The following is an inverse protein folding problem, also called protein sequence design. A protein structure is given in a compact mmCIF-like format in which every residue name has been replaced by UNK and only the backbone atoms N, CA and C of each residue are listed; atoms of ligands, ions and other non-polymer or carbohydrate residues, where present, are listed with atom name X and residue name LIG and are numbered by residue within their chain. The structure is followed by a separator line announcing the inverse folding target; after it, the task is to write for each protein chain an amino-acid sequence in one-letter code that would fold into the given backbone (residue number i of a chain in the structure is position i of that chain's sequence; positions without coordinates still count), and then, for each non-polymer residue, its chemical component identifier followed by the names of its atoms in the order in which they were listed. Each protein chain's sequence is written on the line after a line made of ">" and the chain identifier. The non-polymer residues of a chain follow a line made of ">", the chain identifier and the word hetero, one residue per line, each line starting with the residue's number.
data_IF_913539243773
#
_entry.id   IF_913539243773
#
_cell.length_a   1.000
_cell.length_b   1.000
_cell.length_c   1.000
_cell.angle_alpha   90.00
_cell.angle_beta   90.00
_cell.angle_gamma   90.00
#
_symmetry.space_group_name_H-M   'P 1'
#
loop_
_entity.id
_entity.type
_entity.pdbx_description
1 polymer ?
#
# COMPACT_ATOMS: atom_id res chain seq x y z
N UNK A 1 -5.42 55.19 -31.41
CA UNK A 1 -4.63 53.97 -31.80
C UNK A 1 -2.83 54.55 -31.88
N UNK A 2 -2.41 54.09 -31.21
CA UNK A 2 -0.98 54.05 -30.90
C UNK A 2 -0.51 55.27 -30.08
N UNK A 3 -0.18 55.08 -29.06
CA UNK A 3 0.97 54.46 -28.02
C UNK A 3 2.00 55.30 -27.83
N UNK A 4 2.34 55.39 -26.41
CA UNK A 4 3.58 55.61 -25.81
C UNK A 4 3.64 56.89 -24.75
N UNK A 5 3.89 56.90 -23.39
CA UNK A 5 4.87 56.98 -22.69
C UNK A 5 5.16 56.06 -21.54
N UNK A 6 6.45 56.20 -21.41
CA UNK A 6 7.44 55.60 -20.49
C UNK A 6 7.55 56.15 -18.78
N UNK A 7 7.21 55.03 -17.96
CA UNK A 7 7.29 55.72 -16.54
C UNK A 7 8.81 56.09 -16.28
N UNK A 8 8.88 57.19 -15.52
CA UNK A 8 9.67 57.73 -14.86
C UNK A 8 10.00 57.41 -12.82
N UNK A 9 10.54 57.03 -12.50
CA UNK A 9 10.25 56.96 -11.04
C UNK A 9 11.12 58.17 -10.55
N UNK A 10 11.05 58.65 -8.74
CA UNK A 10 11.72 60.07 -8.66
C UNK A 10 12.46 58.77 -6.81
N UNK A 11 13.29 59.04 -6.36
CA UNK A 11 13.91 58.30 -4.63
C UNK A 11 13.57 59.15 -3.64
N UNK A 12 13.70 58.13 -2.32
CA UNK A 12 13.85 58.39 -1.51
C UNK A 12 13.17 59.79 -0.15
N UNK A 13 12.38 59.32 0.81
CA UNK A 13 12.68 60.11 1.82
C UNK A 13 12.98 59.46 3.23
N UNK A 14 13.91 59.13 3.89
CA UNK A 14 14.06 59.01 5.22
C UNK A 14 13.30 59.83 6.11
N UNK A 15 12.54 59.44 6.92
CA UNK A 15 12.33 59.89 8.06
C UNK A 15 11.85 58.80 9.69
N UNK A 16 12.66 59.87 10.61
CA UNK A 16 13.25 59.17 11.66
C UNK A 16 12.48 59.05 13.29
N UNK A 17 11.98 58.41 13.89
CA UNK A 17 11.75 58.72 15.50
C UNK A 17 10.82 57.00 16.20
N UNK A 18 11.53 56.18 16.82
CA UNK A 18 11.68 56.95 18.29
C UNK A 18 10.78 56.24 19.14
N UNK A 19 10.58 55.72 19.85
CA UNK A 19 10.38 55.05 21.28
C UNK A 19 10.59 53.74 21.91
N UNK A 20 11.19 54.20 23.38
CA UNK A 20 10.66 53.22 24.53
C UNK A 20 11.12 51.83 24.52
N UNK A 21 11.81 51.24 25.48
CA UNK A 21 12.43 50.93 26.22
C UNK A 21 11.32 50.39 27.35
N UNK A 22 10.75 49.00 27.84
CA UNK A 22 10.42 49.67 29.39
C UNK A 22 9.53 47.96 29.22
N UNK A 23 10.33 46.93 30.28
CA UNK A 23 9.32 45.78 31.38
C UNK A 23 8.63 44.37 30.69
N UNK A 24 9.58 43.41 31.02
CA UNK A 24 9.35 42.09 31.42
C UNK A 24 8.89 42.01 32.76
N UNK A 25 7.81 41.42 33.11
CA UNK A 25 7.46 40.53 34.34
C UNK A 25 7.56 39.07 33.81
N UNK A 26 8.73 37.95 34.33
CA UNK A 26 8.56 37.20 35.61
C UNK A 26 7.45 36.19 35.14
N UNK A 27 7.35 34.75 34.76
CA UNK A 27 7.13 33.96 35.78
C UNK A 27 5.19 33.54 36.11
N UNK A 28 4.71 33.05 35.59
CA UNK A 28 3.62 32.25 35.89
C UNK A 28 4.05 30.62 35.83
N UNK A 29 4.04 30.18 36.94
CA UNK A 29 3.84 28.38 37.00
C UNK A 29 2.72 28.13 36.55
N UNK A 30 2.57 27.37 35.78
CA UNK A 30 1.56 25.82 35.04
C UNK A 30 1.52 25.00 35.88
N UNK A 31 0.77 24.89 37.03
CA UNK A 31 0.49 23.97 37.69
C UNK A 31 -0.48 22.73 37.09
N UNK A 32 -0.03 21.67 36.10
CA UNK A 32 -1.14 20.49 35.22
C UNK A 32 -1.99 19.68 36.49
N UNK A 33 -3.45 19.77 36.29
CA UNK A 33 -4.08 18.74 36.91
C UNK A 33 -3.36 17.10 36.94
N UNK A 34 -4.10 16.76 38.23
CA UNK A 34 -3.71 15.31 38.16
C UNK A 34 -4.12 14.48 37.63
N UNK A 35 -3.28 13.37 37.34
CA UNK A 35 -3.15 12.41 36.15
C UNK A 35 -4.46 11.22 36.92
N UNK A 36 -5.79 11.25 36.34
CA UNK A 36 -6.80 10.03 36.75
C UNK A 36 -6.19 9.15 36.52
N UNK A 37 -5.83 8.21 37.13
CA UNK A 37 -5.52 6.65 36.96
C UNK A 37 -6.73 5.83 36.64
N UNK A 38 -7.37 5.74 35.09
CA UNK A 38 -8.06 4.79 34.50
C UNK A 38 -7.72 3.80 34.69
N UNK A 39 -8.11 2.80 35.65
CA UNK A 39 -7.71 1.20 35.57
C UNK A 39 -8.74 0.43 34.48
N UNK A 40 -8.80 0.42 33.28
CA UNK A 40 -9.74 -0.37 32.57
C UNK A 40 -9.29 -1.69 32.73
N UNK A 41 -10.66 -1.90 33.32
CA UNK A 41 -11.11 -3.46 33.28
C UNK A 41 -11.51 -4.17 32.27
N UNK A 42 -10.78 -4.77 31.50
CA UNK A 42 -11.64 -6.05 30.50
C UNK A 42 -11.91 -7.31 31.35
N UNK A 43 -13.50 -7.54 31.20
CA UNK A 43 -14.05 -8.53 31.10
C UNK A 43 -13.80 -9.51 30.38
N UNK A 44 -12.80 -10.22 30.03
CA UNK A 44 -12.75 -11.49 29.27
C UNK A 44 -14.30 -12.21 29.15
N UNK A 45 -15.03 -12.36 28.34
CA UNK A 45 -15.95 -13.25 28.07
C UNK A 45 -15.46 -14.48 27.71
N UNK A 46 -15.66 -15.39 28.54
CA UNK A 46 -15.53 -16.79 28.84
C UNK A 46 -16.01 -17.40 28.12
N UNK A 47 -16.57 -18.02 26.46
CA UNK A 47 -17.30 -18.98 26.01
C UNK A 47 -17.08 -20.52 26.18
N UNK A 48 -17.71 -20.69 27.21
CA UNK A 48 -18.22 -22.01 27.22
C UNK A 48 -18.03 -22.87 26.61
N UNK A 49 -17.04 -23.81 25.83
CA UNK A 49 -17.56 -24.99 24.88
C UNK A 49 -17.91 -25.99 25.50
N UNK A 50 -19.42 -26.14 25.70
CA UNK A 50 -20.22 -27.64 25.45
C UNK A 50 -19.71 -28.89 24.71
N UNK A 51 -18.75 -29.50 25.42
CA UNK A 51 -18.52 -30.78 24.43
C UNK A 51 -19.75 -31.71 24.03
N UNK A 52 -20.39 -31.89 22.97
CA UNK A 52 -21.61 -32.94 22.83
C UNK A 52 -20.58 -34.07 22.79
N UNK A 53 -20.96 -35.01 23.76
CA UNK A 53 -20.37 -36.57 24.03
C UNK A 53 -21.66 -36.95 22.80
N UNK A 54 -20.75 -38.07 21.95
CA UNK A 54 -21.46 -38.74 20.52
C UNK A 54 -21.31 -40.23 21.31
N UNK A 55 -22.71 -40.85 21.80
CA UNK A 55 -22.44 -42.51 21.98
C UNK A 55 -23.20 -43.30 20.80
N UNK A 56 -22.00 -44.73 20.46
CA UNK A 56 -22.60 -44.88 19.70
C UNK A 56 -23.79 -45.56 19.53
N UNK A 57 -24.57 -45.58 18.71
CA UNK A 57 -25.79 -46.83 18.66
C UNK A 57 -25.72 -47.84 17.54
N UNK A 58 -25.33 -48.71 17.49
CA UNK A 58 -25.87 -49.92 16.35
C UNK A 58 -26.84 -50.36 16.31
N UNK A 59 -27.66 -50.79 15.48
CA UNK A 59 -28.67 -51.42 15.22
C UNK A 59 -29.26 -51.92 14.07
N UNK A 60 -28.94 -53.03 13.22
CA UNK A 60 -29.79 -53.72 12.13
C UNK A 60 -30.73 -53.66 11.07
N UNK A 61 -30.63 -54.16 10.16
CA UNK A 61 -31.04 -54.39 8.89
C UNK A 61 -32.11 -55.59 9.07
N UNK A 62 -33.35 -55.11 8.79
CA UNK A 62 -34.31 -56.10 7.71
C UNK A 62 -35.88 -55.41 7.22
N UNK A 63 -35.80 -55.22 6.22
CA UNK A 63 -36.93 -56.48 5.36
C UNK A 63 -38.07 -55.73 5.50
N UNK A 64 -38.89 -55.95 4.46
CA UNK A 64 -40.09 -55.53 3.67
C UNK A 64 -41.40 -55.11 3.66
N UNK A 65 -41.76 -54.17 2.61
CA UNK A 65 -43.52 -54.62 2.22
C UNK A 65 -44.01 -53.86 2.97
N UNK A 66 -44.69 -52.77 3.03
CA UNK A 66 -46.50 -52.45 2.62
C UNK A 66 -46.76 -51.04 2.66
N UNK A 67 -47.06 -50.57 1.44
CA UNK A 67 -48.25 -49.88 1.52
C UNK A 67 -48.75 -48.60 2.63
N UNK A 68 -48.51 -48.04 2.22
CA UNK A 68 -48.63 -46.31 3.05
C UNK A 68 -49.07 -45.25 1.44
N UNK A 69 -49.96 -44.46 1.08
CA UNK A 69 -50.10 -43.72 0.43
C UNK A 69 -50.03 -42.53 1.30
N UNK A 70 -48.97 -41.14 0.70
CA UNK A 70 -49.15 -40.32 1.11
C UNK A 70 -47.27 -39.31 0.91
N UNK A 71 -47.82 -38.87 -0.18
CA UNK A 71 -47.01 -38.17 -1.32
C UNK A 71 -47.26 -36.54 -0.60
N UNK A 72 -46.60 -36.60 0.59
CA UNK A 72 -46.22 -35.53 1.39
C UNK A 72 -45.40 -34.41 0.24
N UNK A 73 -46.10 -33.31 -0.50
CA UNK A 73 -45.41 -32.63 -0.83
C UNK A 73 -44.66 -31.74 -0.39
N UNK A 74 -43.00 -31.76 -0.61
CA UNK A 74 -41.88 -31.27 0.30
C UNK A 74 -41.82 -29.81 -0.70
N UNK A 75 -42.75 -29.04 0.15
CA UNK A 75 -42.55 -28.13 -0.73
C UNK A 75 -40.87 -27.28 -0.70
N UNK A 76 -40.29 -27.56 -2.03
CA UNK A 76 -38.89 -27.11 -2.09
C UNK A 76 -39.04 -25.58 -1.99
N UNK A 77 -38.22 -25.17 -0.82
CA UNK A 77 -38.03 -23.58 -0.71
C UNK A 77 -37.36 -23.49 -1.80
N UNK A 78 -37.71 -23.03 -2.44
CA UNK A 78 -36.70 -22.38 -3.70
C UNK A 78 -35.74 -21.18 -2.61
N UNK A 79 -34.18 -21.26 -3.13
CA UNK A 79 -33.58 -21.01 -2.44
C UNK A 79 -33.61 -19.47 -3.60
N UNK A 80 -33.87 -18.30 -2.27
CA UNK A 80 -34.27 -16.90 -2.97
C UNK A 80 -32.68 -16.83 -3.69
N UNK A 81 -32.62 -16.25 -4.84
CA UNK A 81 -30.91 -15.96 -5.45
C UNK A 81 -30.12 -15.02 -4.50
N UNK A 82 -29.50 -14.66 -3.70
CA UNK A 82 -28.83 -13.91 -2.97
C UNK A 82 -28.90 -12.61 -4.21
N UNK A 83 -29.41 -11.49 -3.45
CA UNK A 83 -29.80 -10.20 -4.28
C UNK A 83 -28.41 -10.21 -4.95
N UNK A 84 -28.06 -9.89 -6.54
CA UNK A 84 -26.46 -9.77 -7.26
C UNK A 84 -26.68 -8.50 -7.03
N UNK A 85 -26.29 -7.85 -5.91
CA UNK A 85 -25.55 -6.48 -5.76
C UNK A 85 -25.01 -5.87 -6.61
N UNK A 86 -24.36 -6.72 -7.64
CA UNK A 86 -23.23 -6.59 -8.66
C UNK A 86 -23.82 -5.67 -10.05
N UNK A 87 -25.17 -5.74 -9.73
CA UNK A 87 -25.87 -4.52 -10.62
C UNK A 87 -25.68 -3.48 -10.80
N UNK A 88 -26.13 -3.10 -8.96
CA UNK A 88 -25.67 -1.82 -8.55
C UNK A 88 -24.40 -1.50 -8.06
N UNK A 89 -23.68 -2.02 -8.65
CA UNK A 89 -21.98 -1.93 -8.23
C UNK A 89 -21.59 -0.71 -9.76
N UNK A 90 -20.76 -0.10 -9.35
CA UNK A 90 -19.78 1.03 -10.33
C UNK A 90 -19.64 -0.42 -11.80
N UNK A 91 -19.29 -0.11 -12.76
CA UNK A 91 -18.96 -0.70 -13.41
C UNK A 91 -17.59 0.00 -13.82
N UNK A 92 -16.16 -0.46 -13.73
CA UNK A 92 -14.77 -0.21 -13.72
C UNK A 92 -13.94 -0.88 -15.03
N UNK A 93 -13.41 -0.31 -15.71
CA UNK A 93 -12.54 -0.68 -16.60
C UNK A 93 -10.96 -0.34 -16.13
N UNK A 94 -10.52 -1.38 -15.74
CA UNK A 94 -8.86 -1.05 -15.98
C UNK A 94 -8.25 -1.21 -17.03
N UNK A 95 -7.54 -0.07 -17.77
CA UNK A 95 -7.08 -0.38 -18.66
C UNK A 95 -5.37 0.20 -18.16
N UNK A 96 -4.39 -0.77 -18.19
CA UNK A 96 -3.02 -0.69 -17.34
C UNK A 96 -1.77 -1.68 -17.98
N UNK A 97 -0.72 -0.75 -18.48
CA UNK A 97 -0.04 -1.61 -18.78
C UNK A 97 1.48 -1.10 -17.92
N UNK A 98 1.33 -1.17 -16.68
CA UNK A 98 2.42 -0.68 -15.99
C UNK A 98 3.35 -1.79 -15.12
N UNK A 99 4.55 -1.83 -14.56
CA UNK A 99 5.07 -2.55 -14.02
C UNK A 99 3.70 -2.62 -12.49
N UNK A 100 3.63 -3.71 -11.98
CA UNK A 100 3.08 -3.94 -10.82
C UNK A 100 1.29 -4.19 -11.10
N UNK A 101 1.02 -4.40 -12.36
CA UNK A 101 -0.76 -3.78 -12.43
C UNK A 101 -1.09 -5.00 -12.81
N UNK A 102 -1.10 -5.69 -11.41
CA UNK A 102 -1.67 -7.05 -11.34
C UNK A 102 -3.42 -7.42 -11.35
N UNK A 103 -4.05 -7.48 -12.25
CA UNK A 103 -5.50 -7.13 -12.42
C UNK A 103 -6.37 -8.45 -11.63
N UNK A 104 -5.51 -9.16 -11.14
CA UNK A 104 -6.50 -10.50 -10.37
C UNK A 104 -5.98 -10.22 -8.98
N UNK A 105 -5.05 -9.52 -8.20
CA UNK A 105 -4.92 -8.37 -7.34
C UNK A 105 -5.66 -7.35 -7.02
N UNK A 106 -6.06 -6.17 -7.91
CA UNK A 106 -6.93 -5.85 -8.05
C UNK A 106 -8.10 -5.78 -7.81
N UNK A 107 -8.40 -6.87 -8.64
CA UNK A 107 -9.94 -7.55 -8.43
C UNK A 107 -10.57 -8.17 -6.50
N UNK A 108 -9.59 -8.72 -6.25
CA UNK A 108 -9.64 -9.66 -5.03
C UNK A 108 -9.22 -8.88 -3.98
N UNK A 109 -8.76 -7.41 -4.19
CA UNK A 109 -8.71 -6.33 -3.20
C UNK A 109 -9.63 -5.37 -2.81
N UNK A 110 -10.30 -5.27 -3.80
CA UNK A 110 -11.29 -3.99 -4.63
C UNK A 110 -12.05 -4.49 -5.36
N UNK A 111 -13.45 -5.55 -3.79
CA UNK A 111 -14.47 -6.40 -3.90
C UNK A 111 -15.40 -5.50 -4.62
N UNK A 112 -15.71 -4.09 -4.31
CA UNK A 112 -16.74 -3.22 -4.17
C UNK A 112 -17.08 -2.31 -5.09
N UNK A 113 -16.17 -2.60 -6.55
CA UNK A 113 -16.59 -2.44 -7.63
C UNK A 113 -17.06 -3.59 -9.05
N UNK A 114 -18.30 -3.65 -9.81
CA UNK A 114 -18.25 -4.46 -11.02
C UNK A 114 -16.80 -4.11 -12.01
N UNK A 115 -15.97 -5.38 -11.90
CA UNK A 115 -14.46 -5.63 -13.14
C UNK A 115 -15.08 -5.69 -14.15
N UNK A 116 -15.29 -5.11 -15.29
CA UNK A 116 -15.91 -4.81 -16.43
C UNK A 116 -14.47 -5.42 -17.66
N UNK A 117 -14.46 -6.23 -18.55
CA UNK A 117 -13.08 -6.40 -19.80
C UNK A 117 -13.51 -5.19 -21.20
N UNK A 118 -14.83 -5.39 -21.31
CA UNK A 118 -15.00 -4.36 -22.26
C UNK A 118 -15.28 -2.85 -21.54
N UNK A 119 -14.15 -1.81 -22.39
CA UNK A 119 -14.34 -0.53 -22.07
C UNK A 119 -15.49 0.43 -22.21
N UNK A 120 -16.47 -0.51 -23.60
CA UNK A 120 -17.95 0.02 -23.86
C UNK A 120 -18.77 -0.09 -22.60
N UNK A 121 -18.78 -1.31 -21.64
CA UNK A 121 -19.78 -1.87 -21.00
C UNK A 121 -19.09 -0.94 -19.68
N UNK A 122 -18.31 -0.23 -19.28
CA UNK A 122 -17.87 0.98 -18.03
C UNK A 122 -18.46 2.11 -17.73
N UNK A 123 -18.69 2.18 -16.45
CA UNK A 123 -19.29 3.68 -16.16
C UNK A 123 -18.08 4.48 -15.69
N UNK A 124 -16.73 3.67 -15.52
CA UNK A 124 -15.46 4.61 -15.36
C UNK A 124 -14.62 3.62 -16.17
N UNK A 125 -13.79 4.59 -16.57
CA UNK A 125 -12.35 3.80 -17.53
C UNK A 125 -11.12 4.35 -16.50
N UNK A 126 -10.91 3.45 -16.04
CA UNK A 126 -9.29 3.72 -14.97
C UNK A 126 -7.92 3.39 -15.67
N UNK A 127 -7.22 4.94 -16.27
CA UNK A 127 -6.28 4.62 -16.69
C UNK A 127 -4.75 4.60 -15.73
N UNK A 128 -4.28 3.51 -16.11
CA UNK A 128 -2.82 4.02 -15.26
C UNK A 128 -1.70 3.81 -15.84
N UNK A 129 -0.57 5.06 -16.10
CA UNK A 129 0.54 5.01 -16.81
C UNK A 129 1.27 5.17 -15.79
N UNK A 130 2.41 5.07 -16.59
CA UNK A 130 3.78 4.85 -15.25
C UNK A 130 4.99 6.08 -15.93
N UNK A 131 6.16 6.74 -15.22
CA UNK A 131 7.44 7.32 -15.30
C UNK A 131 7.83 6.87 -14.86
N UNK A 132 9.76 6.48 -15.02
CA UNK A 132 10.65 6.67 -13.77
C UNK A 132 10.98 7.93 -13.12
N UNK A 133 11.36 8.10 -11.89
CA UNK A 133 11.49 8.83 -10.96
C UNK A 133 12.91 9.43 -11.41
N UNK A 134 13.57 10.27 -11.22
CA UNK A 134 14.66 10.76 -10.97
C UNK A 134 15.58 10.14 -9.70
N UNK A 135 14.75 9.18 -8.47
CA UNK A 135 15.50 8.28 -7.51
C UNK A 135 15.59 7.19 -7.96
N UNK A 136 15.15 6.66 -9.56
CA UNK A 136 14.85 4.85 -9.54
C UNK A 136 13.74 4.59 -9.00
N UNK A 137 13.01 4.97 -8.28
CA UNK A 137 11.07 4.37 -8.63
C UNK A 137 10.74 4.87 -9.27
N UNK A 138 9.46 4.48 -9.15
CA UNK A 138 8.53 4.93 -10.36
C UNK A 138 6.72 6.05 -9.53
N UNK A 139 6.58 6.83 -10.87
CA UNK A 139 5.75 7.80 -10.24
C UNK A 139 4.69 6.90 -11.46
N UNK A 140 3.81 6.85 -10.74
CA UNK A 140 2.29 6.10 -10.86
C UNK A 140 1.59 7.29 -11.36
N UNK A 141 0.56 7.82 -12.38
CA UNK A 141 -0.56 8.25 -13.11
C UNK A 141 -1.98 7.55 -13.10
N UNK A 142 -3.09 7.93 -12.37
CA UNK A 142 -4.00 6.87 -12.24
C UNK A 142 -5.54 7.81 -12.66
N UNK A 143 -5.65 7.70 -13.68
CA UNK A 143 -6.78 8.78 -14.07
C UNK A 143 -8.11 8.16 -14.43
N UNK A 144 -8.68 8.56 -13.81
CA UNK A 144 -10.36 8.11 -13.51
C UNK A 144 -11.32 9.24 -14.07
N UNK A 145 -11.49 8.18 -15.92
CA UNK A 145 -12.07 8.91 -17.02
C UNK A 145 -13.75 8.37 -17.03
N UNK A 146 -14.30 9.03 -16.25
CA UNK A 146 -15.90 9.16 -15.93
C UNK A 146 -17.29 8.98 -17.40
N UNK A 147 -17.79 8.27 -17.71
CA UNK A 147 -18.54 7.73 -18.69
C UNK A 147 -20.14 7.52 -18.24
N UNK A 148 -20.73 7.84 -19.08
CA UNK A 148 -22.46 7.71 -19.08
C UNK A 148 -23.06 8.89 -18.09
N UNK A 149 -23.34 8.15 -16.78
CA UNK A 149 -23.43 8.98 -15.82
C UNK A 149 -22.72 10.31 -15.11
N UNK A 150 -21.65 9.30 -15.23
CA UNK A 150 -19.97 10.26 -14.66
C UNK A 150 -19.22 11.01 -15.94
N UNK A 151 -19.98 11.31 -16.82
CA UNK A 151 -19.39 11.61 -18.37
C UNK A 151 -18.67 13.68 -17.26
N UNK A 152 -17.69 13.96 -17.64
CA UNK A 152 -17.04 14.88 -17.04
C UNK A 152 -16.72 14.84 -15.93
N UNK A 153 -17.10 13.53 -15.18
CA UNK A 153 -16.23 13.94 -13.17
C UNK A 153 -15.43 13.16 -13.84
N UNK A 154 -14.28 13.76 -14.32
CA UNK A 154 -12.71 13.18 -14.47
C UNK A 154 -11.83 13.50 -13.33
N UNK A 155 -10.84 12.67 -12.87
CA UNK A 155 -9.68 12.97 -11.33
C UNK A 155 -8.37 12.29 -12.21
N UNK A 156 -7.72 13.04 -11.12
CA UNK A 156 -6.07 12.02 -11.42
C UNK A 156 -5.49 12.40 -10.28
N UNK A 157 -5.06 10.57 -10.00
CA UNK A 157 -4.03 11.17 -8.23
C UNK A 157 -2.62 10.36 -9.08
N UNK A 158 -1.86 10.66 -8.21
CA UNK A 158 -0.81 10.09 -8.48
C UNK A 158 -0.10 8.98 -7.00
N UNK A 159 0.44 8.03 -7.20
CA UNK A 159 1.09 7.29 -6.67
C UNK A 159 3.11 7.35 -6.79
N UNK A 160 3.89 7.62 -6.13
CA UNK A 160 5.40 7.19 -6.10
C UNK A 160 5.38 6.15 -5.47
N UNK A 161 6.28 5.01 -6.25
CA UNK A 161 7.23 4.30 -4.94
C UNK A 161 8.75 4.28 -4.97
N UNK A 162 9.24 3.54 -4.19
CA UNK A 162 10.81 4.12 -3.73
C UNK A 162 11.27 2.90 -4.66
N UNK A 163 12.66 3.53 -5.03
CA UNK A 163 13.39 2.28 -5.34
C UNK A 163 13.57 0.90 -4.76
N UNK A 164 13.57 1.27 -3.27
CA UNK A 164 13.35 0.07 -2.24
C UNK A 164 11.78 -1.05 -2.32
N UNK A 165 11.17 -0.57 -2.90
CA UNK A 165 9.70 -0.93 -2.18
C UNK A 165 9.57 -2.60 -3.31
N UNK A 166 8.92 -3.36 -2.48
CA UNK A 166 9.13 -4.61 -3.16
C UNK A 166 7.74 -4.57 -3.72
N UNK A 167 7.76 -5.54 -4.83
CA UNK A 167 6.27 -6.07 -5.64
C UNK A 167 5.13 -5.78 -5.11
N UNK A 168 5.05 -6.30 -3.83
CA UNK A 168 3.89 -6.14 -2.85
C UNK A 168 3.56 -4.70 -2.29
N UNK A 169 5.05 -4.09 -1.65
CA UNK A 169 4.11 -2.85 -1.37
C UNK A 169 3.89 -1.65 -2.30
N UNK A 170 4.26 -1.94 -3.84
CA UNK A 170 3.78 -0.88 -5.20
C UNK A 170 2.65 -1.16 -5.45
N UNK A 171 1.95 -2.99 -5.38
CA UNK A 171 0.60 -3.38 -5.60
C UNK A 171 -0.32 -2.91 -4.29
N UNK A 172 0.27 -2.41 -2.87
CA UNK A 172 -0.85 -2.04 -1.69
C UNK A 172 -1.12 -0.52 -2.14
N UNK A 173 0.27 -0.33 -2.42
CA UNK A 173 0.07 1.49 -2.91
C UNK A 173 -0.65 1.81 -4.08
N UNK A 174 -0.61 0.94 -4.95
CA UNK A 174 -1.61 1.06 -5.93
C UNK A 174 -3.19 1.10 -5.41
N UNK A 175 -3.50 -0.65 -5.16
CA UNK A 175 -4.68 -0.49 -4.42
C UNK A 175 -5.55 0.81 -3.05
N UNK A 176 -4.60 1.24 -2.74
CA UNK A 176 -4.96 2.26 -1.74
C UNK A 176 -5.46 3.64 -2.56
N UNK A 177 -4.52 3.62 -3.28
CA UNK A 177 -5.15 5.22 -4.55
C UNK A 177 -6.03 4.90 -5.16
N UNK A 178 -6.18 3.80 -5.86
CA UNK A 178 -7.23 3.24 -6.42
C UNK A 178 -8.48 3.20 -6.17
N UNK A 179 -8.54 2.78 -4.92
CA UNK A 179 -9.92 2.59 -3.67
C UNK A 179 -10.04 4.36 -3.31
N UNK A 180 -9.16 5.10 -3.30
CA UNK A 180 -9.63 6.25 -2.52
C UNK A 180 -10.26 7.43 -3.97
N UNK A 181 -9.25 6.87 -5.16
CA UNK A 181 -9.93 7.44 -5.98
C UNK A 181 -11.22 7.09 -6.45
N UNK A 182 -11.40 5.64 -6.53
CA UNK A 182 -13.23 5.16 -6.82
C UNK A 182 -14.48 5.46 -5.71
N UNK A 183 -13.74 6.23 -4.65
CA UNK A 183 -14.68 6.06 -3.79
C UNK A 183 -15.73 7.46 -3.68
N UNK A 184 -15.16 9.11 -4.83
CA UNK A 184 -16.02 9.20 -5.40
C UNK A 184 -17.08 9.25 -6.52
N UNK A 185 -17.00 8.25 -7.06
CA UNK A 185 -17.81 7.78 -8.45
C UNK A 185 -18.75 6.53 -7.69
N UNK A 186 -18.81 5.85 -6.60
CA UNK A 186 -19.27 5.53 -5.70
C UNK A 186 -20.06 5.58 -4.84
N UNK A 187 -19.79 6.89 -3.94
CA UNK A 187 -20.57 7.84 -3.63
C UNK A 187 -22.32 7.99 -4.07
N UNK A 188 -21.80 7.85 -5.77
CA UNK A 188 -23.34 8.26 -6.56
C UNK A 188 -24.25 6.90 -6.80
N UNK A 189 -23.92 5.66 -5.82
CA UNK A 189 -24.43 4.24 -6.50
C UNK A 189 -24.71 3.71 -5.10
N UNK A 190 -25.80 2.87 -4.96
CA UNK A 190 -26.50 2.41 -3.95
C UNK A 190 -25.87 1.65 -2.95
N UNK A 191 -24.27 1.64 -3.23
CA UNK A 191 -23.29 0.95 -2.40
C UNK A 191 -22.50 1.81 -1.42
N UNK A 192 -23.19 3.38 -1.83
CA UNK A 192 -22.07 4.38 -0.87
C UNK A 192 -22.96 3.92 0.89
N UNK A 193 -23.48 3.65 1.44
CA UNK A 193 -23.92 3.00 2.68
C UNK A 193 -23.22 2.07 3.32
N UNK A 194 -22.45 1.42 2.45
CA UNK A 194 -22.09 0.20 2.87
C UNK A 194 -20.16 0.35 3.26
N UNK A 195 -20.13 1.28 2.21
CA UNK A 195 -18.49 1.63 1.88
C UNK A 195 -17.96 3.03 3.32
N UNK A 196 -16.85 2.25 4.02
CA UNK A 196 -16.36 3.07 5.10
C UNK A 196 -14.96 3.29 4.82
N UNK A 197 -14.56 4.58 5.07
CA UNK A 197 -13.05 5.01 4.73
C UNK A 197 -12.31 5.09 5.80
N UNK A 198 -11.23 4.33 6.35
CA UNK A 198 -10.40 4.26 7.27
C UNK A 198 -9.39 4.79 7.17
N UNK A 199 -9.18 6.13 7.92
CA UNK A 199 -7.72 6.34 8.34
C UNK A 199 -6.59 6.28 9.81
N UNK A 200 -5.65 5.84 9.02
CA UNK A 200 -4.62 4.84 9.90
C UNK A 200 -3.53 6.04 10.20
N UNK A 201 -3.57 6.28 11.41
CA UNK A 201 -2.50 7.36 11.72
C UNK A 201 -1.47 7.04 11.81
N UNK A 202 -0.32 7.41 10.88
CA UNK A 202 0.71 6.67 10.61
C UNK A 202 1.66 6.64 11.90
N UNK A 203 1.60 5.08 12.03
CA UNK A 203 2.60 5.46 13.28
C UNK A 203 3.94 6.63 14.02
N UNK A 204 3.51 7.48 14.23
CA UNK A 204 4.61 8.40 15.00
C UNK A 204 5.80 7.52 15.72
N UNK A 205 6.79 7.40 15.26
CA UNK A 205 8.41 6.83 15.39
C UNK A 205 8.45 7.78 16.45
N UNK A 206 8.75 7.69 17.77
CA UNK A 206 9.19 8.74 18.77
C UNK A 206 10.64 8.04 19.07
N UNK A 207 11.01 8.85 17.76
CA UNK A 207 12.24 9.23 17.66
C UNK A 207 12.60 9.65 19.08
N UNK A 208 13.00 9.15 20.28
CA UNK A 208 13.87 9.08 21.10
C UNK A 208 15.07 10.28 20.81
N UNK A 209 15.37 11.11 21.30
CA UNK A 209 16.33 11.97 20.70
C UNK A 209 17.11 11.12 21.82
N UNK A 210 18.09 10.07 20.92
CA UNK A 210 18.96 9.77 21.95
C UNK A 210 20.04 10.70 22.72
N UNK A 211 20.11 11.32 23.68
CA UNK A 211 20.47 12.01 24.15
C UNK A 211 21.85 11.88 24.63
N UNK A 212 22.48 11.11 24.13
CA UNK A 212 24.02 10.92 23.23
C UNK A 212 23.80 9.91 22.46
N UNK A 213 23.93 10.20 21.30
CA UNK A 213 24.51 9.28 19.99
C UNK A 213 25.89 9.07 19.98
N UNK A 214 26.04 7.74 20.40
CA UNK A 214 27.44 6.97 20.92
C UNK A 214 27.81 7.17 19.77
N UNK A 215 27.50 6.63 18.33
CA UNK A 215 27.91 6.96 16.82
C UNK A 215 28.39 8.05 16.30
N UNK A 216 27.75 9.01 16.93
CA UNK A 216 28.38 10.50 16.36
C UNK A 216 27.70 10.55 14.90
N UNK A 217 26.25 10.41 15.03
CA UNK A 217 25.41 10.82 13.37
C UNK A 217 25.99 9.68 12.24
N UNK A 218 26.96 8.70 12.92
CA UNK A 218 27.84 7.51 11.79
C UNK A 218 26.13 6.68 11.83
N UNK A 219 25.92 6.18 10.24
CA UNK A 219 25.04 4.93 9.89
C UNK A 219 25.84 4.14 9.13
N UNK A 220 25.97 2.78 9.52
CA UNK A 220 26.36 1.81 8.85
C UNK A 220 25.70 0.95 8.22
N UNK A 221 26.12 0.31 7.29
CA UNK A 221 24.83 -0.36 6.35
C UNK A 221 25.61 -1.44 6.11
N UNK A 222 25.48 -3.15 6.21
CA UNK A 222 26.11 -3.97 5.23
C UNK A 222 25.56 -4.79 4.51
N UNK A 223 25.52 -4.91 3.13
CA UNK A 223 24.44 -5.61 2.48
C UNK A 223 25.49 -6.75 1.84
N UNK A 224 25.15 -8.38 1.99
CA UNK A 224 25.53 -9.32 1.50
C UNK A 224 24.56 -10.30 0.84
N UNK A 225 24.73 -10.15 -0.76
CA UNK A 225 23.63 -11.29 -1.68
C UNK A 225 24.44 -12.69 -2.24
N UNK A 226 24.02 -13.03 -2.24
CA UNK A 226 24.67 -14.56 -2.86
C UNK A 226 23.27 -15.40 -4.38
N UNK A 227 23.83 -15.95 -5.10
CA UNK A 227 23.40 -16.32 -6.03
C UNK A 227 23.83 -17.71 -6.00
N UNK A 228 23.00 -19.19 -6.48
CA UNK A 228 23.68 -20.32 -6.41
C UNK A 228 23.06 -20.98 -7.66
N UNK A 229 23.15 -21.32 -8.81
CA UNK A 229 22.88 -22.12 -9.63
C UNK A 229 23.61 -23.38 -10.49
N UNK A 230 23.46 -24.09 -10.74
CA UNK A 230 23.39 -25.80 -10.34
C UNK A 230 22.76 -26.50 -11.27
N UNK A 231 23.33 -27.03 -12.49
CA UNK A 231 22.50 -27.96 -13.64
C UNK A 231 23.96 -28.91 -13.33
N UNK A 232 23.49 -29.98 -14.53
CA UNK A 232 24.57 -31.37 -14.45
C UNK A 232 26.02 -31.07 -15.05
N UNK A 233 26.02 -30.21 -15.77
CA UNK A 233 27.37 -29.71 -16.06
C UNK A 233 28.28 -28.42 -15.61
N UNK A 234 26.82 -27.47 -15.22
CA UNK A 234 27.57 -26.47 -14.99
C UNK A 234 27.03 -25.77 -13.52
N UNK A 235 28.01 -25.25 -13.05
CA UNK A 235 27.91 -24.55 -11.61
C UNK A 235 28.10 -23.10 -11.65
N UNK A 236 27.31 -22.09 -11.62
CA UNK A 236 28.10 -20.62 -11.39
C UNK A 236 27.22 -19.88 -9.44
N UNK A 237 28.37 -19.60 -9.14
CA UNK A 237 27.89 -19.03 -7.75
C UNK A 237 28.14 -17.64 -7.64
N UNK A 238 27.26 -16.29 -6.95
CA UNK A 238 28.56 -14.96 -6.81
C UNK A 238 27.68 -14.52 -5.86
N UNK A 239 28.65 -13.72 -5.18
CA UNK A 239 28.03 -13.26 -4.16
C UNK A 239 28.56 -11.96 -4.25
N UNK A 240 28.10 -10.55 -3.87
CA UNK A 240 28.13 -9.40 -3.67
C UNK A 240 28.18 -8.80 -2.15
N UNK A 241 28.65 -7.84 -2.03
CA UNK A 241 28.94 -7.40 -0.82
C UNK A 241 28.91 -5.83 -0.90
N UNK A 242 27.93 -5.16 -0.30
CA UNK A 242 28.28 -3.91 0.31
C UNK A 242 28.44 -3.26 1.25
N UNK A 243 29.19 -2.04 2.01
CA UNK A 243 29.36 -1.43 3.26
C UNK A 243 29.56 0.09 3.14
N UNK A 244 28.70 0.58 3.55
CA UNK A 244 28.11 1.67 3.92
C UNK A 244 28.41 2.58 4.97
N UNK A 245 29.00 3.55 5.09
CA UNK A 245 28.91 4.88 5.99
C UNK A 245 28.86 5.87 5.87
N UNK A 246 27.64 6.13 5.96
CA UNK A 246 26.90 7.79 6.58
C UNK A 246 26.61 8.90 7.32
N UNK A 247 27.41 9.81 7.36
CA UNK A 247 27.24 10.97 8.51
C UNK A 247 26.77 11.80 7.87
N UNK A 248 25.55 12.59 8.87
CA UNK A 248 24.82 13.70 8.21
C UNK A 248 24.78 14.49 9.19
N UNK A 249 25.53 15.69 9.57
CA UNK A 249 25.83 16.80 10.14
C UNK A 249 25.28 17.95 9.76
N UNK A 250 24.86 19.21 10.83
CA UNK A 250 24.31 20.29 10.42
C UNK A 250 25.55 20.83 9.28
N UNK A 251 26.50 20.59 9.49
CA UNK A 251 27.97 21.26 8.92
C UNK A 251 28.24 20.73 7.99
N UNK A 252 27.88 18.96 7.94
CA UNK A 252 29.05 18.22 7.01
C UNK A 252 28.40 16.88 6.89
N UNK A 253 28.14 16.62 5.59
CA UNK A 253 27.37 15.35 4.76
C UNK A 253 28.50 14.52 4.34
N UNK A 254 28.86 13.15 5.34
CA UNK A 254 30.09 13.02 4.35
C UNK A 254 29.59 10.97 3.69
N UNK A 255 29.72 10.52 3.07
CA UNK A 255 29.37 8.99 2.80
C UNK A 255 30.65 8.21 1.74
N UNK A 256 30.59 7.05 2.61
CA UNK A 256 31.30 6.06 2.17
C UNK A 256 30.81 4.98 1.71
N UNK A 257 30.69 4.85 0.31
CA UNK A 257 30.53 3.44 0.08
C UNK A 257 31.85 2.10 -0.50
N UNK A 258 31.64 0.98 -0.05
CA UNK A 258 32.79 -0.06 -0.52
C UNK A 258 31.93 -1.35 -1.05
N UNK A 259 31.93 -1.32 -2.62
CA UNK A 259 31.57 -2.54 -3.08
C UNK A 259 32.09 -3.44 -3.89
N UNK A 260 31.62 -4.82 -3.62
CA UNK A 260 32.57 -5.73 -4.20
C UNK A 260 31.83 -7.20 -4.56
N UNK A 261 32.06 -7.62 -5.52
CA UNK A 261 31.70 -8.62 -6.63
C UNK A 261 32.45 -9.76 -6.32
N UNK A 262 32.03 -11.36 -5.86
CA UNK A 262 32.82 -12.21 -6.41
C UNK A 262 31.97 -13.31 -6.98
N UNK A 263 32.34 -13.53 -8.42
CA UNK A 263 31.49 -14.68 -9.10
C UNK A 263 32.62 -15.67 -9.42
N UNK A 264 32.33 -17.10 -9.43
CA UNK A 264 32.42 -18.06 -9.73
C UNK A 264 31.84 -18.87 -10.76
N UNK A 265 32.53 -19.44 -12.13
CA UNK A 265 31.77 -20.24 -13.07
C UNK A 265 32.49 -21.33 -12.99
N UNK A 266 32.02 -22.21 -13.46
CA UNK A 266 32.61 -23.65 -13.26
C UNK A 266 31.92 -24.76 -14.58
N UNK A 267 32.56 -25.38 -15.46
CA UNK A 267 32.10 -26.42 -16.35
C UNK A 267 32.77 -27.31 -16.48
N UNK A 268 31.72 -28.48 -16.45
CA UNK A 268 32.44 -29.70 -17.29
C UNK A 268 32.08 -30.37 -18.64
N UNK A 269 33.15 -30.39 -19.66
CA UNK A 269 32.67 -30.42 -20.83
C UNK A 269 32.56 -32.51 -20.86
N UNK A 270 32.07 -32.90 -22.28
CA UNK A 270 31.99 -34.40 -22.16
C UNK A 270 33.18 -34.94 -22.25
N UNK A 271 34.49 -35.03 -22.37
CA UNK A 271 35.47 -35.49 -22.16
C UNK A 271 35.95 -35.39 -20.57
N UNK A 272 35.24 -34.74 -19.83
CA UNK A 272 35.74 -34.61 -18.89
C UNK A 272 36.36 -33.71 -18.17
N UNK A 273 36.91 -32.78 -19.27
CA UNK A 273 37.50 -31.07 -19.15
C UNK A 273 36.58 -30.18 -17.45
N UNK A 274 37.04 -29.96 -16.78
CA UNK A 274 37.00 -28.90 -16.41
C UNK A 274 37.39 -27.56 -16.38
N UNK A 275 36.82 -26.57 -16.67
CA UNK A 275 36.74 -25.06 -16.66
C UNK A 275 36.27 -24.27 -15.83
N UNK A 276 36.99 -23.42 -14.76
CA UNK A 276 36.80 -22.70 -13.69
C UNK A 276 37.03 -21.35 -13.80
N UNK A 277 36.29 -20.37 -14.36
CA UNK A 277 36.39 -18.60 -14.15
C UNK A 277 35.86 -18.12 -12.92
N UNK A 278 36.83 -16.94 -12.59
CA UNK A 278 36.54 -16.27 -10.84
C UNK A 278 36.94 -14.73 -11.76
N UNK A 279 35.83 -13.73 -11.29
CA UNK A 279 36.13 -12.44 -11.19
C UNK A 279 35.39 -11.68 -9.86
#
# INVERSE_FOLDING_TARGET
>A
MDAQQKATLPPDQVFNRGTRAGGLPVSTSLEGPPLINTRVQIRTRQLAMERLSVKPQVTILTILLGLCAGIASAEAAAQEPAADTTTQALSVFLDCNAPNCDFDHFRREITWVNWVRDRADADLHLLITVERTGGGGWYYTLDYLGRRAFAGLDKSLSYVSDPDDTDAEVRDGLTQTMGLGLVQYVEATPLAPQLRVVYEEPEVAVVERAEQDPWNLWVFEISLDGSLESEKRESSYSISGEVDADRVAEDMKINFELSGRYRRDKFEFEDGQVEVYTS
#
